data_IF_337140196509
#
_entry.id   IF_337140196509
#
_cell.length_a   1.000
_cell.length_b   1.000
_cell.length_c   1.000
_cell.angle_alpha   90.00
_cell.angle_beta   90.00
_cell.angle_gamma   90.00
#
_symmetry.space_group_name_H-M   'P 1'
#
loop_
_entity.id
_entity.type
_entity.pdbx_description
1 polymer ?
#
# COMPACT_ATOMS: atom_id res chain seq x y z
N UNK A 1 5.71 -17.91 14.26
CA UNK A 1 5.57 -16.98 14.72
C UNK A 1 4.32 -16.72 13.95
N UNK A 2 2.75 -16.38 14.48
CA UNK A 2 1.96 -15.28 13.61
C UNK A 2 1.67 -13.95 13.90
N UNK A 3 1.84 -13.05 12.92
CA UNK A 3 2.19 -11.73 13.24
C UNK A 3 0.43 -11.40 13.19
N UNK A 4 0.10 -10.81 14.15
CA UNK A 4 -1.09 -10.32 14.04
C UNK A 4 -1.24 -8.43 13.46
N UNK A 5 -1.69 -8.61 12.16
CA UNK A 5 -1.43 -7.18 11.44
C UNK A 5 -3.17 -6.41 11.82
N UNK A 6 -3.27 -5.60 13.07
CA UNK A 6 -4.21 -4.63 12.90
C UNK A 6 -3.75 -3.31 12.25
N UNK A 7 -4.65 -3.25 11.34
CA UNK A 7 -4.32 -2.13 10.48
C UNK A 7 -5.13 -0.68 11.73
N UNK A 8 -4.02 0.19 12.19
CA UNK A 8 -4.56 1.42 12.51
C UNK A 8 -5.14 2.00 11.36
N UNK A 9 -6.45 2.91 12.11
CA UNK A 9 -7.43 3.90 11.16
C UNK A 9 -6.47 4.54 11.25
N UNK A 10 -6.42 5.05 9.99
CA UNK A 10 -5.77 6.75 9.47
C UNK A 10 -6.65 7.67 10.16
N UNK A 11 -5.53 8.53 11.00
CA UNK A 11 -6.17 9.80 11.67
C UNK A 11 -6.84 10.58 10.90
N UNK A 12 -8.08 11.25 10.94
CA UNK A 12 -8.81 11.97 10.28
C UNK A 12 -9.96 11.49 9.45
N UNK A 13 -10.73 10.40 9.06
CA UNK A 13 -11.78 10.12 8.23
C UNK A 13 -12.37 10.19 8.91
N UNK A 14 -13.89 10.64 8.73
CA UNK A 14 -15.38 10.92 9.62
C UNK A 14 -15.50 8.98 8.62
N UNK A 15 -16.25 8.87 10.32
CA UNK A 15 -16.88 7.49 10.05
C UNK A 15 -17.60 7.15 9.34
N UNK A 16 -17.09 6.78 8.40
CA UNK A 16 -18.49 5.84 7.18
C UNK A 16 -19.22 4.62 8.19
N UNK A 17 -20.42 4.39 8.06
CA UNK A 17 -21.12 3.35 9.13
C UNK A 17 -21.00 2.43 9.03
N UNK A 18 -20.35 1.68 9.96
CA UNK A 18 -20.05 0.16 10.67
C UNK A 18 -20.68 -0.68 9.51
N UNK A 19 -20.16 -1.57 8.95
CA UNK A 19 -19.96 -3.09 8.82
C UNK A 19 -19.02 -3.93 9.17
N UNK A 20 -19.55 -5.01 10.47
CA UNK A 20 -19.01 -5.26 11.38
C UNK A 20 -18.16 -6.63 11.33
N UNK A 21 -17.13 -6.58 11.90
CA UNK A 21 -16.26 -7.48 12.03
C UNK A 21 -16.32 -8.59 12.64
N UNK A 22 -16.24 -9.59 11.39
CA UNK A 22 -16.18 -11.38 11.88
C UNK A 22 -14.87 -11.47 11.41
N UNK A 23 -14.42 -11.65 12.82
CA UNK A 23 -13.06 -11.50 12.76
C UNK A 23 -12.73 -13.36 12.92
N UNK A 24 -12.17 -14.45 11.88
CA UNK A 24 -11.61 -14.98 12.01
C UNK A 24 -10.62 -15.22 12.30
N UNK A 25 -9.97 -16.00 13.32
CA UNK A 25 -8.89 -15.80 13.79
C UNK A 25 -8.32 -16.69 13.32
N UNK A 26 -7.18 -16.39 12.10
CA UNK A 26 -6.57 -17.04 11.34
C UNK A 26 -6.87 -16.63 9.91
N UNK A 27 -7.31 -16.02 9.28
CA UNK A 27 -7.41 -15.91 7.78
C UNK A 27 -7.06 -14.52 7.71
N UNK A 28 -6.21 -14.41 6.27
CA UNK A 28 -5.90 -13.12 6.35
C UNK A 28 -6.87 -12.23 5.68
N UNK A 29 -6.38 -11.09 6.00
CA UNK A 29 -7.44 -9.74 5.90
C UNK A 29 -8.11 -9.77 4.42
N UNK A 30 -9.32 -9.40 4.75
CA UNK A 30 -9.99 -9.43 3.17
C UNK A 30 -9.27 -8.95 2.13
N UNK A 31 -8.95 -9.47 1.36
CA UNK A 31 -8.34 -8.58 -0.39
C UNK A 31 -9.18 -7.30 -0.44
N UNK A 32 -10.33 -6.92 -0.68
CA UNK A 32 -10.93 -5.76 -0.74
C UNK A 32 -10.43 -4.24 0.69
N UNK A 33 -10.51 -4.97 1.49
CA UNK A 33 -10.35 -3.73 3.14
C UNK A 33 -8.89 -3.70 3.08
N UNK A 34 -7.59 -4.61 2.81
CA UNK A 34 -6.41 -4.30 2.01
C UNK A 34 -5.84 -3.18 0.58
N UNK A 35 -7.19 -3.62 -0.22
CA UNK A 35 -6.84 -2.84 -1.39
C UNK A 35 -7.57 -1.38 -1.13
N UNK A 36 -8.46 -1.43 -0.09
CA UNK A 36 -9.15 -0.06 0.02
C UNK A 36 -8.13 1.32 0.79
N UNK A 37 -7.48 -0.03 1.81
CA UNK A 37 -6.45 1.01 2.98
C UNK A 37 -5.24 1.06 1.90
N UNK A 38 -4.10 0.20 1.19
CA UNK A 38 -3.76 0.76 0.21
C UNK A 38 -3.77 2.12 -0.96
N UNK A 39 -5.32 2.25 -1.13
CA UNK A 39 -5.54 3.11 -1.90
C UNK A 39 -5.77 4.71 -1.26
N UNK A 40 -5.91 4.43 0.03
CA UNK A 40 -5.90 5.52 1.50
C UNK A 40 -4.69 6.42 1.53
N UNK A 41 -4.00 5.19 1.69
CA UNK A 41 -2.53 5.85 2.00
C UNK A 41 -1.38 6.32 0.39
N UNK A 42 -1.71 5.52 -0.45
CA UNK A 42 -1.14 5.37 -1.57
C UNK A 42 -1.19 6.95 -2.07
N UNK A 43 -2.57 7.23 -1.64
CA UNK A 43 -3.21 8.82 -2.20
C UNK A 43 -2.56 9.96 -1.35
N UNK A 44 -2.35 9.71 0.54
CA UNK A 44 -1.69 10.42 1.13
C UNK A 44 0.23 10.94 0.71
N UNK A 45 0.31 9.28 0.76
CA UNK A 45 1.90 9.37 0.05
C UNK A 45 1.94 10.64 -1.25
N UNK A 46 1.20 10.58 -2.19
CA UNK A 46 1.14 11.19 -3.19
C UNK A 46 0.76 12.59 -2.87
N UNK A 47 -0.06 13.17 -2.21
CA UNK A 47 -0.36 14.59 -2.03
C UNK A 47 0.45 15.32 -1.55
N UNK A 48 1.49 14.53 -0.19
CA UNK A 48 2.84 14.76 -0.05
C UNK A 48 3.81 14.98 -0.95
N UNK A 49 4.16 14.18 -1.53
CA UNK A 49 5.36 14.02 -2.43
C UNK A 49 4.98 14.96 -3.89
N UNK A 50 3.73 15.41 -4.09
CA UNK A 50 3.07 16.78 -4.47
C UNK A 50 3.58 18.27 -4.13
N UNK A 51 2.97 18.05 -3.12
CA UNK A 51 3.59 19.03 -2.12
C UNK A 51 5.38 19.39 -1.69
N UNK A 52 6.28 18.59 -1.86
CA UNK A 52 7.66 18.45 -2.01
C UNK A 52 7.88 18.36 -0.50
N UNK A 53 7.06 17.58 -0.14
CA UNK A 53 7.65 17.12 1.27
C UNK A 53 7.37 15.53 1.44
N UNK A 54 8.66 15.43 2.63
CA UNK A 54 8.07 13.94 2.65
C UNK A 54 6.45 13.04 3.24
N UNK A 55 6.76 11.56 2.67
CA UNK A 55 5.26 11.31 3.18
C UNK A 55 5.20 11.43 4.74
N UNK A 56 3.63 11.24 5.64
CA UNK A 56 4.14 10.87 7.15
C UNK A 56 4.59 9.24 6.97
N UNK A 57 5.11 9.18 7.58
CA UNK A 57 5.94 7.46 8.21
C UNK A 57 5.03 6.59 8.48
N UNK A 58 3.54 6.90 9.25
CA UNK A 58 2.93 5.76 9.34
C UNK A 58 2.30 5.72 8.10
N UNK A 59 1.76 6.47 7.38
CA UNK A 59 1.10 5.75 6.23
C UNK A 59 2.05 5.51 5.13
N UNK A 60 3.73 5.85 4.77
CA UNK A 60 4.46 5.24 4.48
C UNK A 60 4.98 3.64 4.41
N UNK A 61 4.74 3.46 5.90
CA UNK A 61 5.62 2.32 6.53
C UNK A 61 4.19 1.13 6.02
N UNK A 62 2.59 1.94 6.85
CA UNK A 62 1.64 1.21 6.20
C UNK A 62 1.59 0.38 4.98
N UNK A 63 1.60 1.67 4.04
CA UNK A 63 1.54 1.05 2.33
C UNK A 63 2.40 0.05 2.17
N UNK A 64 3.56 0.25 2.72
CA UNK A 64 5.12 -1.20 2.63
C UNK A 64 4.62 -2.23 2.70
N UNK A 65 3.99 -2.43 4.14
CA UNK A 65 3.20 -3.73 5.01
C UNK A 65 2.42 -4.47 3.91
N UNK A 66 1.52 -3.23 3.60
CA UNK A 66 0.22 -3.51 2.63
C UNK A 66 0.65 -3.86 1.44
N UNK A 67 1.63 -3.84 0.92
CA UNK A 67 2.60 -4.06 -0.56
C UNK A 67 2.75 -5.37 -0.86
N UNK A 68 3.60 -5.72 0.18
CA UNK A 68 4.25 -7.17 0.61
C UNK A 68 3.35 -7.98 1.19
N UNK A 69 2.22 -7.90 1.64
CA UNK A 69 0.78 -8.68 1.99
C UNK A 69 0.10 -8.99 0.69
N UNK A 70 -0.05 -7.79 -0.27
CA UNK A 70 -0.77 -7.99 -1.35
C UNK A 70 -0.03 -9.01 -1.94
N UNK A 71 0.99 -9.22 -2.45
CA UNK A 71 1.85 -9.97 -3.19
C UNK A 71 1.72 -11.33 -2.99
N UNK A 72 1.17 -11.62 -1.89
CA UNK A 72 1.12 -13.58 -1.08
C UNK A 72 -0.44 -13.94 -1.03
N UNK A 73 -0.95 -12.91 -2.34
CA UNK A 73 -2.81 -13.28 -2.63
C UNK A 73 -2.87 -13.91 -3.77
N UNK A 74 -2.96 -15.09 -4.12
CA UNK A 74 -2.82 -15.60 -5.44
C UNK A 74 -3.70 -15.55 -6.35
N UNK A 75 -3.08 -15.45 -7.81
CA UNK A 75 -4.41 -14.94 -8.79
C UNK A 75 -4.81 -13.59 -8.83
N UNK A 76 -4.43 -12.71 -8.00
CA UNK A 76 -4.48 -11.40 -8.34
C UNK A 76 -3.36 -10.11 -9.13
N UNK A 77 -2.21 -11.42 -9.41
CA UNK A 77 -1.41 -9.97 -10.46
C UNK A 77 -0.19 -10.50 -10.44
N UNK A 78 0.09 -12.45 -10.28
CA UNK A 78 0.99 -12.66 -10.24
C UNK A 78 2.19 -12.37 -10.88
N UNK A 79 2.35 -12.26 -12.60
CA UNK A 79 3.39 -11.93 -12.95
C UNK A 79 3.73 -10.67 -13.30
N UNK A 80 2.98 -9.73 -12.65
CA UNK A 80 3.59 -8.15 -12.28
C UNK A 80 3.90 -8.08 -10.58
N UNK A 81 4.10 -8.93 -10.24
CA UNK A 81 4.00 -8.96 -8.46
C UNK A 81 5.54 -9.02 -8.16
N UNK A 82 6.59 -9.54 -8.97
CA UNK A 82 8.44 -9.61 -8.69
C UNK A 82 8.27 -8.23 -8.97
N UNK A 83 8.23 -7.61 -10.09
CA UNK A 83 8.46 -5.98 -10.48
C UNK A 83 7.91 -4.84 -9.17
N UNK A 84 6.40 -5.55 -9.11
CA UNK A 84 5.77 -4.50 -8.07
C UNK A 84 6.37 -4.45 -6.70
N UNK A 85 7.06 -5.79 -6.36
CA UNK A 85 7.64 -5.93 -4.83
C UNK A 85 9.26 -4.89 -4.74
N UNK A 86 9.77 -5.25 -6.23
CA UNK A 86 11.09 -4.23 -6.20
C UNK A 86 10.67 -2.71 -5.95
N UNK A 87 9.81 -2.57 -6.83
CA UNK A 87 9.55 -1.13 -6.71
C UNK A 87 9.47 -0.81 -5.50
N UNK A 88 8.19 -1.36 -4.52
CA UNK A 88 8.35 -1.85 -2.95
C UNK A 88 8.73 -1.36 -1.96
N UNK A 89 10.15 -2.34 -2.20
CA UNK A 89 11.36 -2.26 -1.61
C UNK A 89 11.81 -1.04 -1.96
N UNK A 90 12.84 -0.66 -3.14
CA UNK A 90 13.16 0.63 -2.96
C UNK A 90 12.52 1.94 -2.89
N UNK A 91 10.85 1.89 -2.91
CA UNK A 91 10.43 3.01 -1.82
C UNK A 91 10.99 2.57 -0.28
N UNK A 92 11.03 2.07 0.13
CA UNK A 92 10.81 1.68 1.61
C UNK A 92 12.38 1.96 1.98
N UNK A 93 13.77 1.54 1.32
CA UNK A 93 15.04 2.09 0.92
C UNK A 93 15.14 3.63 0.98
N UNK A 94 14.29 4.24 0.31
CA UNK A 94 14.20 5.85 -0.50
C UNK A 94 13.50 6.40 0.98
N UNK A 95 12.76 5.86 1.62
CA UNK A 95 12.10 6.47 2.67
C UNK A 95 12.74 6.26 3.75
N UNK A 96 14.04 5.46 4.00
CA UNK A 96 14.61 5.62 5.15
C UNK A 96 15.89 6.13 5.08
N UNK A 97 15.92 6.66 3.64
CA UNK A 97 17.22 7.95 3.31
C UNK A 97 16.67 9.34 3.32
N UNK A 98 15.01 9.38 3.38
CA UNK A 98 14.59 10.39 3.07
C UNK A 98 14.77 11.00 1.95
N UNK A 99 15.09 10.21 0.74
CA UNK A 99 15.53 11.02 -0.44
C UNK A 99 14.23 10.87 -1.60
N UNK A 100 13.63 12.64 -1.21
CA UNK A 100 12.76 13.12 -1.54
C UNK A 100 12.11 12.58 -3.22
N UNK A 101 13.26 12.82 -3.70
CA UNK A 101 13.03 12.77 -5.47
C UNK A 101 13.08 11.12 -5.46
N UNK A 102 13.80 10.40 -5.51
CA UNK A 102 13.80 8.40 -5.39
C UNK A 102 12.20 8.36 -4.82
N UNK A 103 11.27 8.78 -3.71
CA UNK A 103 9.92 8.41 -3.23
C UNK A 103 9.28 8.96 -4.51
N UNK A 104 9.69 10.59 -5.37
CA UNK A 104 8.82 10.91 -5.84
C UNK A 104 8.95 9.94 -7.33
N UNK A 105 9.86 9.64 -7.77
CA UNK A 105 10.24 8.64 -9.25
C UNK A 105 9.52 7.38 -9.08
N UNK A 106 10.01 6.37 -7.77
CA UNK A 106 9.64 5.27 -7.43
C UNK A 106 7.68 5.14 -7.28
N UNK A 107 7.35 6.22 -6.75
CA UNK A 107 5.76 6.34 -6.89
C UNK A 107 4.82 6.35 -8.00
N UNK A 108 5.77 7.70 -8.93
CA UNK A 108 5.04 7.61 -9.99
C UNK A 108 5.13 5.80 -10.86
N UNK A 109 6.44 5.08 -10.52
CA UNK A 109 6.57 3.93 -11.51
C UNK A 109 5.31 2.68 -10.27
N UNK A 110 5.21 3.19 -9.08
CA UNK A 110 4.10 2.33 -8.89
C UNK A 110 2.68 2.61 -9.43
N UNK A 111 2.57 3.68 -9.27
CA UNK A 111 1.38 4.27 -10.27
C UNK A 111 1.17 3.61 -11.82
N UNK A 112 2.08 3.56 -12.39
CA UNK A 112 2.46 3.21 -13.78
C UNK A 112 2.03 1.54 -13.76
N UNK A 113 2.88 0.88 -12.81
CA UNK A 113 2.61 -0.68 -12.60
C UNK A 113 0.88 -0.76 -12.12
N UNK A 114 0.54 0.11 -11.24
CA UNK A 114 -0.92 -0.65 -10.86
C UNK A 114 -1.71 -0.15 -11.99
N UNK A 115 -1.65 0.58 -12.63
CA UNK A 115 -2.79 0.93 -14.31
C UNK A 115 -2.45 -0.22 -15.30
N UNK A 116 -0.90 -0.99 -15.74
CA UNK A 116 -0.92 -1.87 -16.24
C UNK A 116 -1.47 -3.49 -15.85
N UNK A 117 -1.29 -3.39 -14.87
CA UNK A 117 -1.71 -4.53 -14.39
C UNK A 117 -3.64 -4.40 -14.32
N UNK A 118 -4.00 -3.19 -14.05
CA UNK A 118 -5.58 -2.93 -14.05
C UNK A 118 -5.89 -3.03 -15.61
N UNK A 119 -5.14 -2.38 -16.23
CA UNK A 119 -5.83 -2.20 -17.94
C UNK A 119 -5.53 -4.18 -18.51
N UNK A 120 -4.83 -4.98 -17.90
CA UNK A 120 -4.68 -6.16 -18.58
C UNK A 120 -5.42 -7.19 -18.05
N UNK A 121 -5.72 -6.82 -17.18
CA UNK A 121 -6.92 -7.29 -15.90
C UNK A 121 -8.80 -7.28 -15.73
N UNK A 122 -9.02 -5.87 -16.57
CA UNK A 122 -9.96 -5.41 -16.68
C UNK A 122 -10.95 -5.92 -18.02
#
# INVERSE_FOLDING_TARGET
VKVRVKFPRPAGVPAAPDEEGDEEEGSLPKYSSLKKHMKYTFKAIGQALAAGQLPPREEADSFVADSRLMVSYPGKGDPFYAEYLEKTEAFAAALDAEDLDALRALHAELARLKRECHSRHA
#
